data_IF_563812715472
#
_entry.id   IF_563812715472
#
_cell.length_a   1.000
_cell.length_b   1.000
_cell.length_c   1.000
_cell.angle_alpha   90.00
_cell.angle_beta   90.00
_cell.angle_gamma   90.00
#
_symmetry.space_group_name_H-M   'P 1'
#
loop_
_entity.id
_entity.type
_entity.pdbx_description
1 polymer ?
#
# COMPACT_ATOMS: atom_id res chain seq x y z
N UNK A 1 13.51 -0.79 1.71
CA UNK A 1 13.42 -2.09 1.68
C UNK A 1 12.02 -1.98 2.08
N UNK A 2 11.25 -3.26 1.32
CA UNK A 2 9.81 -3.24 1.61
C UNK A 2 9.90 -4.88 2.40
N UNK A 3 8.33 -5.31 3.14
CA UNK A 3 8.16 -6.75 3.49
C UNK A 3 7.25 -7.31 2.67
N UNK A 4 8.56 -7.94 1.61
CA UNK A 4 7.66 -9.22 0.14
C UNK A 4 8.68 -10.14 0.15
N UNK A 5 9.06 -11.28 1.57
CA UNK A 5 9.79 -11.88 1.34
C UNK A 5 9.22 -13.47 -0.03
N UNK A 6 9.82 -13.38 -0.50
CA UNK A 6 9.85 -14.70 -1.52
C UNK A 6 10.91 -14.60 -2.23
N UNK A 7 10.87 -16.07 -3.26
CA UNK A 7 11.56 -16.67 -3.46
C UNK A 7 11.33 -17.14 -4.93
N UNK A 8 12.66 -17.35 -6.07
CA UNK A 8 12.40 -17.56 -7.41
C UNK A 8 12.73 -19.33 -7.81
N UNK A 9 13.65 -19.50 -6.93
CA UNK A 9 14.25 -21.19 -6.80
C UNK A 9 13.68 -21.53 -5.53
N UNK A 10 14.49 -22.75 -5.47
CA UNK A 10 14.82 -23.85 -4.05
C UNK A 10 15.77 -22.99 -3.18
N UNK A 11 16.98 -22.49 -3.82
CA UNK A 11 18.39 -21.79 -3.61
C UNK A 11 18.21 -20.67 -3.30
N UNK A 12 17.04 -19.65 -3.39
CA UNK A 12 16.95 -18.10 -3.53
C UNK A 12 16.45 -17.33 -2.40
N UNK A 13 15.85 -18.25 -1.61
CA UNK A 13 15.11 -18.37 -0.98
C UNK A 13 15.28 -16.74 -0.11
N UNK A 14 14.65 -15.03 0.51
CA UNK A 14 14.71 -13.93 0.85
C UNK A 14 16.04 -13.20 0.21
N UNK A 15 17.08 -13.76 -0.86
CA UNK A 15 18.16 -13.24 -1.47
C UNK A 15 17.28 -12.00 -2.35
N UNK A 16 16.41 -11.54 -2.88
CA UNK A 16 16.06 -11.17 -3.78
C UNK A 16 15.75 -9.53 -2.80
N UNK A 17 16.19 -8.31 -3.03
CA UNK A 17 15.91 -7.02 -2.32
C UNK A 17 14.31 -6.96 -2.98
N UNK A 18 13.30 -6.52 -1.91
CA UNK A 18 12.31 -6.28 -2.63
C UNK A 18 11.97 -4.12 -1.88
N UNK A 19 11.68 -3.34 -2.76
CA UNK A 19 12.20 -2.37 -2.49
C UNK A 19 10.93 -1.19 -2.71
N UNK A 20 10.61 -0.20 -2.02
CA UNK A 20 9.76 0.50 -1.78
C UNK A 20 10.31 1.74 -2.09
N UNK A 21 9.69 3.13 -3.00
CA UNK A 21 10.35 4.44 -3.65
C UNK A 21 9.63 5.57 -3.00
N UNK A 22 10.33 6.37 -2.20
CA UNK A 22 10.25 7.58 -2.13
C UNK A 22 10.82 8.48 -3.28
N UNK A 23 10.16 9.32 -3.98
CA UNK A 23 10.34 10.53 -5.35
C UNK A 23 9.98 11.33 -4.89
N UNK A 24 10.94 12.53 -4.54
CA UNK A 24 11.23 13.85 -4.40
C UNK A 24 10.90 15.18 -5.13
N UNK A 25 10.42 15.57 -5.88
CA UNK A 25 10.23 16.70 -6.38
C UNK A 25 10.99 18.34 -5.63
N UNK A 26 10.87 18.85 -6.64
CA UNK A 26 11.03 20.67 -5.80
C UNK A 26 9.60 20.98 -4.91
N UNK A 27 8.57 20.22 -5.47
CA UNK A 27 7.45 20.45 -4.93
C UNK A 27 6.17 19.12 -4.43
N UNK A 28 6.45 17.81 -4.99
CA UNK A 28 5.96 17.35 -4.31
C UNK A 28 6.81 15.71 -3.55
N UNK A 29 6.00 15.02 -2.85
CA UNK A 29 6.51 13.96 -2.61
C UNK A 29 5.80 12.38 -2.72
N UNK A 30 6.23 11.85 -3.04
CA UNK A 30 5.25 10.59 -3.34
C UNK A 30 6.47 9.42 -2.44
N UNK A 31 5.27 8.55 -2.16
CA UNK A 31 6.02 7.33 -1.80
C UNK A 31 4.91 6.30 -2.55
N UNK A 32 5.63 4.94 -3.15
CA UNK A 32 5.23 4.04 -3.67
C UNK A 32 5.74 2.62 -3.20
N UNK A 33 4.87 2.51 -2.49
CA UNK A 33 4.93 0.63 -1.73
C UNK A 33 5.54 -0.01 -2.57
N UNK A 34 5.12 -0.37 -3.70
CA UNK A 34 4.97 -1.89 -4.08
C UNK A 34 4.60 -2.73 -4.09
N UNK A 35 4.77 -4.27 -3.90
CA UNK A 35 4.31 -5.21 -3.40
C UNK A 35 4.77 -5.56 -1.80
N UNK A 36 4.05 -5.04 -0.50
CA UNK A 36 4.59 -5.19 0.61
C UNK A 36 3.65 -6.10 2.03
N UNK A 37 3.71 -5.87 2.73
CA UNK A 37 2.94 -6.55 3.98
C UNK A 37 3.25 -5.39 4.70
N UNK A 38 2.35 -5.15 5.97
CA UNK A 38 2.35 -4.36 6.83
C UNK A 38 3.90 -4.47 7.64
N UNK A 39 4.39 -2.97 8.20
CA UNK A 39 5.57 -3.51 8.83
C UNK A 39 5.84 -2.03 9.31
N UNK A 40 6.47 -1.97 10.65
CA UNK A 40 6.53 -0.94 11.29
C UNK A 40 7.72 0.50 11.17
N UNK A 41 8.43 0.17 9.83
CA UNK A 41 9.03 0.96 9.30
C UNK A 41 8.45 1.90 8.45
N UNK A 42 7.14 1.39 8.67
CA UNK A 42 6.35 2.62 7.49
C UNK A 42 6.59 4.10 8.55
N UNK A 43 5.91 3.99 9.41
CA UNK A 43 6.25 5.04 10.96
C UNK A 43 7.85 6.13 10.29
N UNK A 44 9.13 5.01 10.38
CA UNK A 44 10.15 5.44 10.32
C UNK A 44 10.62 6.18 8.84
N UNK A 45 9.91 5.72 7.98
CA UNK A 45 9.98 6.38 6.63
C UNK A 45 9.07 7.73 6.48
N UNK A 46 7.88 7.68 7.08
CA UNK A 46 7.22 8.71 7.11
C UNK A 46 8.08 9.95 7.76
N UNK A 47 8.89 9.65 9.47
CA UNK A 47 9.33 10.80 9.96
C UNK A 47 10.26 10.98 9.30
N UNK A 48 10.92 10.37 8.55
CA UNK A 48 12.69 10.11 7.70
C UNK A 48 12.65 11.38 6.68
N UNK A 49 11.44 10.83 5.61
CA UNK A 49 10.76 11.07 3.97
C UNK A 49 9.96 11.59 4.01
N UNK A 50 8.73 12.01 5.07
CA UNK A 50 7.99 12.77 4.61
C UNK A 50 7.53 13.86 5.38
N UNK A 51 6.63 14.40 5.52
CA UNK A 51 5.31 13.88 4.85
C UNK A 51 5.01 14.06 3.27
N UNK A 52 4.82 13.19 3.20
CA UNK A 52 3.77 12.35 1.58
C UNK A 52 3.06 13.36 1.10
N UNK A 53 3.04 14.18 -0.08
CA UNK A 53 1.64 14.47 -0.47
C UNK A 53 0.94 13.41 -1.28
N UNK A 54 1.48 11.64 -1.74
CA UNK A 54 0.65 10.79 -1.90
C UNK A 54 1.71 9.34 -2.01
N UNK A 55 0.79 8.58 -0.77
CA UNK A 55 1.49 7.26 -1.09
C UNK A 55 0.49 6.84 -1.62
N UNK A 56 0.96 5.61 -2.56
CA UNK A 56 0.66 4.44 -3.35
C UNK A 56 1.07 2.98 -3.19
N UNK A 57 -0.14 2.59 -2.33
CA UNK A 57 -0.10 1.80 -1.33
C UNK A 57 -1.18 0.33 -2.05
N UNK A 58 -0.42 -0.85 -2.01
CA UNK A 58 -1.46 -2.44 -2.29
C UNK A 58 -2.42 -2.56 -1.46
N UNK A 59 -3.93 -2.73 -1.83
CA UNK A 59 -4.62 -2.89 -1.34
C UNK A 59 -5.27 -4.26 -1.68
N UNK A 60 -4.97 -5.30 -2.47
CA UNK A 60 -5.40 -6.78 -2.78
C UNK A 60 -4.27 -7.68 -2.60
N UNK A 61 -4.84 -8.63 -2.89
CA UNK A 61 -3.86 -10.00 -2.74
C UNK A 61 -3.83 -10.28 -1.43
N UNK A 62 -4.77 -10.57 -0.47
CA UNK A 62 -4.78 -10.55 0.85
C UNK A 62 -5.22 -11.61 1.61
N UNK A 63 -6.31 -12.54 1.23
CA UNK A 63 -5.96 -13.83 1.21
C UNK A 63 -5.95 -15.22 0.34
N UNK A 64 -5.73 -16.06 1.15
CA UNK A 64 -6.01 -16.18 2.41
C UNK A 64 -5.25 -15.62 3.64
N UNK A 65 -5.63 -14.91 4.42
CA UNK A 65 -4.71 -13.60 5.38
C UNK A 65 -3.41 -14.74 5.83
N UNK A 66 -3.80 -15.78 6.67
CA UNK A 66 -2.70 -16.37 7.25
C UNK A 66 -1.59 -16.77 6.05
N UNK A 67 -1.33 -16.53 4.66
CA UNK A 67 -0.70 -17.11 3.77
C UNK A 67 0.24 -15.92 3.71
N UNK A 68 -1.16 -14.87 3.56
CA UNK A 68 -0.71 -13.98 2.80
C UNK A 68 -0.28 -12.32 3.76
N UNK A 69 -0.53 -12.06 4.86
CA UNK A 69 -0.22 -10.93 5.69
C UNK A 69 1.52 -10.78 5.44
N UNK A 70 2.85 -11.47 5.64
CA UNK A 70 4.00 -11.30 5.24
C UNK A 70 4.23 -10.61 4.51
N UNK A 71 3.45 -10.43 3.25
CA UNK A 71 3.63 -10.45 1.81
C UNK A 71 3.15 -8.97 0.93
N UNK A 72 1.60 -9.33 1.84
CA UNK A 72 0.39 -7.84 1.44
C UNK A 72 -0.20 -7.65 2.33
N UNK A 73 -0.20 -6.32 1.90
CA UNK A 73 -1.30 -5.51 2.97
C UNK A 73 -2.58 -6.12 2.96
N UNK A 74 -3.36 -6.00 3.98
CA UNK A 74 -5.44 -5.90 3.46
C UNK A 74 -5.51 -4.25 3.28
N UNK A 75 -6.98 -4.10 3.48
CA UNK A 75 -7.03 -2.95 2.98
C UNK A 75 -6.92 -1.95 4.47
N UNK A 76 -7.10 -2.45 5.25
CA UNK A 76 -7.03 -1.56 6.50
C UNK A 76 -5.55 -1.17 6.92
N UNK A 77 -4.74 -2.08 6.66
CA UNK A 77 -3.20 -2.12 6.90
C UNK A 77 -2.31 -0.94 5.63
N UNK A 78 -3.38 -0.83 4.75
CA UNK A 78 -2.62 -0.18 3.20
C UNK A 78 -2.94 1.37 4.04
N UNK A 79 -4.50 1.52 4.57
CA UNK A 79 -4.71 2.93 4.96
C UNK A 79 -3.81 2.96 5.89
N UNK A 80 -3.84 2.33 7.01
CA UNK A 80 -2.75 2.82 8.02
C UNK A 80 -1.41 3.41 7.73
N UNK A 81 -0.82 2.45 6.50
CA UNK A 81 0.70 2.41 5.80
C UNK A 81 0.86 4.00 5.81
N UNK A 82 -0.45 4.32 4.57
CA UNK A 82 -0.65 6.14 4.66
C UNK A 82 -0.91 6.83 5.52
N UNK A 83 -1.08 6.85 6.65
CA UNK A 83 -1.60 7.70 7.73
C UNK A 83 0.09 7.41 8.79
N UNK A 84 0.55 6.10 8.59
CA UNK A 84 1.88 6.07 9.33
C UNK A 84 2.88 7.28 8.62
N UNK A 85 2.98 7.14 6.97
CA UNK A 85 3.70 7.83 6.09
C UNK A 85 3.66 9.47 6.41
N UNK A 86 2.28 9.57 6.84
CA UNK A 86 2.16 11.06 6.96
C UNK A 86 1.76 11.63 5.61
N UNK A 87 1.02 10.71 4.37
CA UNK A 87 0.27 11.13 3.38
C UNK A 87 -0.60 11.78 3.67
N UNK A 88 -0.92 12.90 2.39
CA UNK A 88 -2.08 13.56 2.39
C UNK A 88 -3.04 12.91 1.47
N UNK A 89 -2.67 11.97 1.05
CA UNK A 89 -3.81 11.31 -0.26
C UNK A 89 -3.35 9.61 0.03
N UNK A 90 -3.77 8.81 -0.29
CA UNK A 90 -3.83 7.39 -0.67
C UNK A 90 -4.10 6.55 -1.61
N UNK A 91 -3.50 6.38 -2.77
CA UNK A 91 -3.90 6.08 -3.89
C UNK A 91 -3.98 3.78 -3.58
N UNK A 92 -4.92 3.36 -3.77
CA UNK A 92 -4.96 2.20 -3.40
C UNK A 92 -5.02 1.33 -4.79
N UNK A 93 -3.97 0.63 -5.44
CA UNK A 93 -3.36 -0.30 -6.23
C UNK A 93 -3.51 -1.64 -5.99
N UNK A 94 -3.18 -2.49 -6.98
CA UNK A 94 -2.54 -4.15 -7.23
C UNK A 94 -4.01 -4.67 -6.63
N UNK A 95 -5.52 -4.32 -6.90
CA UNK A 95 -6.66 -4.80 -7.00
C UNK A 95 -7.26 -4.76 -8.12
N UNK A 96 -8.42 -5.43 -8.34
CA UNK A 96 -9.73 -5.59 -9.16
C UNK A 96 -9.56 -6.10 -10.75
N UNK A 97 -8.39 -6.12 -11.16
CA UNK A 97 -7.72 -6.99 -12.64
C UNK A 97 -7.82 -8.42 -12.38
N UNK A 98 -7.21 -9.10 -12.09
CA UNK A 98 -7.03 -10.37 -11.05
C UNK A 98 -7.69 -11.20 -10.88
N UNK A 99 -7.92 -12.16 -10.80
CA UNK A 99 -8.39 -13.14 -9.49
C UNK A 99 -7.52 -14.22 -9.33
N UNK A 100 -6.38 -13.51 -8.72
CA UNK A 100 -4.93 -14.04 -8.25
C UNK A 100 -5.14 -14.28 -6.17
N UNK A 101 -6.05 -14.25 -5.82
CA UNK A 101 -6.61 -14.79 -4.35
C UNK A 101 -7.75 -14.65 -4.12
N UNK A 102 -8.04 -15.10 -2.79
CA UNK A 102 -9.51 -15.47 -1.94
C UNK A 102 -10.29 -14.54 -2.12
N UNK A 103 -9.72 -13.16 -1.82
CA UNK A 103 -11.01 -12.19 -2.00
C UNK A 103 -11.66 -11.80 -3.10
N UNK A 104 -12.96 -11.02 -2.71
CA UNK A 104 -13.89 -11.04 -4.15
C UNK A 104 -13.05 -9.55 -4.71
N UNK A 105 -13.29 -9.58 -5.86
CA UNK A 105 -12.13 -8.31 -6.63
C UNK A 105 -12.69 -6.94 -6.13
N UNK A 106 -13.80 -7.21 -5.70
CA UNK A 106 -14.67 -5.68 -5.40
C UNK A 106 -14.70 -5.20 -4.21
N UNK A 107 -14.11 -6.23 -2.91
CA UNK A 107 -14.28 -6.01 -2.03
C UNK A 107 -13.23 -5.22 -1.59
N UNK A 108 -11.22 -5.13 -1.81
CA UNK A 108 -10.41 -4.11 -1.32
C UNK A 108 -10.85 -3.07 -1.87
N UNK A 109 -11.79 -2.41 -2.86
CA UNK A 109 -12.02 -1.41 -2.50
C UNK A 109 -12.84 -0.65 -1.81
N UNK A 110 -13.87 -1.70 -1.70
CA UNK A 110 -15.07 -1.04 -0.21
C UNK A 110 -14.38 -0.84 1.00
N UNK A 111 -13.25 -1.63 1.46
CA UNK A 111 -13.09 -1.73 2.74
C UNK A 111 -11.79 -0.56 2.59
N UNK A 112 -11.04 -0.33 1.58
CA UNK A 112 -10.31 0.64 1.57
C UNK A 112 -10.65 2.17 1.81
N UNK A 113 -11.71 2.77 1.21
CA UNK A 113 -12.78 3.37 1.43
C UNK A 113 -13.50 3.38 2.95
N UNK A 114 -13.68 2.18 3.29
CA UNK A 114 -14.18 2.08 5.22
C UNK A 114 -12.96 2.58 5.73
N UNK A 115 -12.00 1.86 5.95
CA UNK A 115 -11.00 2.38 6.63
C UNK A 115 -11.00 3.51 7.23
N UNK A 116 -10.99 4.82 5.83
CA UNK A 116 -10.55 5.71 6.05
C UNK A 116 -11.98 6.64 6.96
N UNK A 117 -13.22 5.91 6.18
CA UNK A 117 -14.41 6.64 6.86
C UNK A 117 -14.20 6.09 8.80
N UNK A 118 -13.85 5.01 8.74
CA UNK A 118 -13.75 4.34 10.27
C UNK A 118 -12.51 5.32 11.05
N UNK A 119 -11.98 6.01 10.57
CA UNK A 119 -10.77 6.54 10.84
C UNK A 119 -11.14 7.53 12.31
N UNK A 120 -10.69 7.80 13.40
CA UNK A 120 -11.43 8.96 14.28
C UNK A 120 -10.89 10.22 14.14
N UNK A 121 -9.55 10.39 13.68
CA UNK A 121 -9.05 11.10 13.26
C UNK A 121 -8.10 11.66 11.87
N UNK A 122 -8.57 12.71 11.17
CA UNK A 122 -8.08 13.16 9.73
C UNK A 122 -7.21 12.55 9.49
N UNK A 123 -7.28 11.25 8.39
CA UNK A 123 -6.00 10.69 8.11
C UNK A 123 -6.39 11.11 6.07
N UNK A 124 -4.99 10.54 5.71
CA UNK A 124 -5.04 10.40 4.26
C UNK A 124 -6.21 10.18 3.45
N UNK A 125 -6.74 11.25 2.19
CA UNK A 125 -7.62 11.00 1.57
C UNK A 125 -7.68 10.08 0.61
N UNK A 126 -9.13 8.92 0.28
CA UNK A 126 -8.54 7.62 -0.58
C UNK A 126 -8.71 7.95 -1.43
N UNK A 127 -7.68 7.64 -2.55
CA UNK A 127 -8.46 7.49 -4.02
C UNK A 127 -7.97 6.16 -4.41
N UNK A 128 -9.36 5.99 -5.08
CA UNK A 128 -9.77 4.71 -6.08
C UNK A 128 -9.96 5.61 -8.03
N UNK A 129 -9.07 5.81 -8.47
CA UNK A 129 -10.08 6.53 -9.80
C UNK A 129 -10.17 5.12 -10.67
N UNK A 130 -11.00 5.29 -11.57
CA UNK A 130 -11.18 4.57 -12.31
C UNK A 130 -10.27 4.37 -13.29
N UNK A 131 -10.40 3.12 -14.07
CA UNK A 131 -9.36 2.93 -15.46
C UNK A 131 -9.45 4.45 -16.69
N UNK A 132 -8.57 4.88 -16.82
CA UNK A 132 -8.56 5.58 -17.61
C UNK A 132 -8.24 7.33 -17.21
N UNK A 133 -9.28 7.42 -15.89
CA UNK A 133 -8.98 8.24 -15.12
C UNK A 133 -7.92 8.92 -14.81
N UNK A 134 -7.79 10.56 -14.82
CA UNK A 134 -6.46 11.50 -13.93
C UNK A 134 -7.25 12.01 -13.35
N UNK A 135 -6.26 12.28 -12.67
CA UNK A 135 -6.46 13.11 -11.16
C UNK A 135 -5.04 14.10 -10.90
N UNK A 136 -5.43 15.55 -10.61
CA UNK A 136 -4.05 15.77 -9.71
C UNK A 136 -4.05 16.37 -8.88
N UNK A 137 -3.12 16.10 -8.08
CA UNK A 137 -2.78 16.22 -6.66
C UNK A 137 -1.55 17.59 -6.23
#
# INVERSE_FOLDING_TARGET
PSQHWSKRSLTDTNKALWASWAITGPQRRIYYAGDTGYFPGFIEIGEYLGPFDLAIVPIGAYAPRAMMVASHMNPEEAYKAAVDLGASKALGVHYGTFDLSDEPLAEPAQRFLQASANDPEPGPDPWLPKIGETRSF
#
